data_IF_142861489816
#
_entry.id   IF_142861489816
#
_cell.length_a   1.000
_cell.length_b   1.000
_cell.length_c   1.000
_cell.angle_alpha   90.00
_cell.angle_beta   90.00
_cell.angle_gamma   90.00
#
_symmetry.space_group_name_H-M   'P 1'
#
loop_
_entity.id
_entity.type
_entity.pdbx_description
1 polymer ?
#
# COMPACT_ATOMS: atom_id res chain seq x y z
N UNK A 1 -25.11 -11.29 22.20
CA UNK A 1 -24.90 -10.09 21.43
C UNK A 1 -23.95 -9.54 21.94
N UNK A 2 -22.50 -9.36 20.60
CA UNK A 2 -21.45 -8.08 20.98
C UNK A 2 -21.59 -7.06 20.25
N UNK A 3 -20.95 -6.11 21.03
CA UNK A 3 -20.76 -4.89 20.77
C UNK A 3 -19.33 -4.34 20.20
N UNK A 4 -19.16 -4.06 18.87
CA UNK A 4 -17.98 -3.32 18.89
C UNK A 4 -17.80 -1.98 18.54
N UNK A 5 -16.99 -1.01 18.87
CA UNK A 5 -17.07 0.33 19.04
C UNK A 5 -15.84 0.84 18.37
N UNK A 6 -15.64 1.03 17.05
CA UNK A 6 -14.62 1.47 16.74
C UNK A 6 -14.71 3.31 16.49
N UNK A 7 -13.58 4.00 16.85
CA UNK A 7 -13.37 5.43 16.75
C UNK A 7 -12.06 5.45 15.75
N UNK A 8 -12.08 6.66 14.81
CA UNK A 8 -11.38 7.34 14.44
C UNK A 8 -11.42 8.91 14.65
N UNK A 9 -9.83 9.66 14.77
CA UNK A 9 -9.90 10.59 15.92
C UNK A 9 -9.54 11.41 14.26
N UNK A 10 -8.97 11.36 13.33
CA UNK A 10 -8.54 11.91 12.31
C UNK A 10 -9.57 12.28 11.26
N UNK A 11 -9.84 13.49 10.74
CA UNK A 11 -10.61 13.66 9.79
C UNK A 11 -10.30 12.78 8.46
N UNK A 12 -10.99 11.64 7.56
CA UNK A 12 -10.21 11.50 6.49
C UNK A 12 -11.63 11.52 5.61
N UNK A 13 -11.60 11.15 4.24
CA UNK A 13 -12.23 10.76 2.86
C UNK A 13 -13.07 9.37 3.25
N UNK A 14 -14.59 9.68 2.96
CA UNK A 14 -15.75 8.29 3.60
C UNK A 14 -14.81 6.53 2.65
N UNK A 15 -14.43 6.70 1.27
CA UNK A 15 -13.51 5.85 0.69
C UNK A 15 -12.18 4.98 1.32
N UNK A 16 -11.92 5.61 2.78
CA UNK A 16 -11.14 4.68 3.33
C UNK A 16 -11.49 3.88 4.14
N UNK A 17 -12.78 4.05 4.84
CA UNK A 17 -13.81 3.78 5.58
C UNK A 17 -13.90 1.83 5.03
N UNK A 18 -13.56 0.85 5.75
CA UNK A 18 -13.61 -0.42 5.70
C UNK A 18 -14.22 -1.32 6.88
N UNK A 19 -14.67 -2.33 6.75
CA UNK A 19 -14.68 -3.50 8.09
C UNK A 19 -14.62 -4.71 7.55
N UNK A 20 -13.91 -5.58 8.32
CA UNK A 20 -13.81 -7.28 7.96
C UNK A 20 -14.48 -7.92 8.66
N UNK A 21 -15.08 -8.90 8.34
CA UNK A 21 -15.19 -10.31 9.28
C UNK A 21 -15.49 -11.69 9.05
N UNK A 22 -14.17 -12.11 9.66
CA UNK A 22 -14.15 -13.43 9.44
C UNK A 22 -13.38 -13.87 10.48
N UNK A 23 -12.66 -15.74 10.31
CA UNK A 23 -12.22 -16.68 11.31
C UNK A 23 -10.28 -15.56 10.98
N UNK A 24 -10.03 -14.38 11.97
CA UNK A 24 -8.74 -14.45 11.95
C UNK A 24 -7.83 -14.72 12.88
N UNK A 25 -6.54 -14.96 12.66
CA UNK A 25 -5.41 -14.65 14.31
C UNK A 25 -4.91 -13.49 13.58
N UNK A 26 -4.94 -12.73 14.68
CA UNK A 26 -4.17 -11.27 15.52
C UNK A 26 -2.71 -11.89 15.25
N UNK A 27 -1.80 -11.41 14.57
CA UNK A 27 -0.81 -11.31 14.99
C UNK A 27 0.26 -10.20 15.63
N UNK A 28 0.43 -9.87 16.61
CA UNK A 28 0.99 -8.50 17.07
C UNK A 28 2.47 -8.27 16.85
N UNK A 29 2.47 -6.76 16.79
CA UNK A 29 3.98 -6.13 16.54
C UNK A 29 4.03 -4.61 16.92
N UNK A 30 5.04 -3.77 16.92
CA UNK A 30 4.81 -2.79 16.95
C UNK A 30 6.09 -1.75 16.31
N UNK A 31 5.93 -0.65 15.90
CA UNK A 31 6.74 0.66 15.73
C UNK A 31 6.64 1.47 17.03
N UNK A 32 7.88 1.53 17.64
CA UNK A 32 7.95 2.18 19.18
C UNK A 32 6.96 2.24 19.31
N UNK A 33 5.70 3.47 19.77
CA UNK A 33 4.55 3.30 20.61
C UNK A 33 3.46 3.30 20.10
N UNK A 34 3.60 2.60 18.37
CA UNK A 34 2.84 2.57 18.00
C UNK A 34 2.38 1.00 17.46
N UNK A 35 1.65 0.48 17.87
CA UNK A 35 0.54 -0.92 17.62
C UNK A 35 0.55 -1.41 16.16
N UNK A 36 1.06 -1.81 16.20
CA UNK A 36 1.05 -2.59 14.29
C UNK A 36 0.61 -4.46 14.52
N UNK A 37 -0.19 -4.52 13.89
CA UNK A 37 -0.95 -5.96 13.83
C UNK A 37 -1.27 -6.75 12.40
N UNK A 38 -0.95 -7.89 12.40
CA UNK A 38 -1.42 -8.64 11.32
C UNK A 38 -2.82 -9.56 11.41
N UNK A 39 -3.25 -9.24 10.85
CA UNK A 39 -4.66 -10.26 10.24
C UNK A 39 -4.71 -11.16 9.47
N UNK A 40 -4.39 -12.63 9.81
CA UNK A 40 -4.33 -13.20 8.91
C UNK A 40 -5.53 -14.67 9.24
N UNK A 41 -5.27 -15.23 8.34
CA UNK A 41 -6.17 -16.82 7.92
C UNK A 41 -5.60 -17.62 9.13
N UNK A 42 -6.08 -18.17 10.20
CA UNK A 42 -4.82 -19.64 11.52
C UNK A 42 -4.44 -20.21 10.46
N UNK A 43 -4.56 -20.57 9.12
CA UNK A 43 -3.38 -21.67 8.41
C UNK A 43 -2.17 -20.80 7.96
N UNK A 44 -2.51 -19.10 7.85
CA UNK A 44 -0.95 -18.24 7.69
C UNK A 44 -0.27 -17.22 8.53
N UNK A 45 -0.86 -18.03 9.98
CA UNK A 45 -0.69 -17.15 11.11
C UNK A 45 1.10 -17.31 11.19
N UNK A 46 1.77 -18.52 11.06
CA UNK A 46 3.43 -18.92 10.39
C UNK A 46 4.22 -18.13 9.76
N UNK A 47 3.23 -17.32 8.86
CA UNK A 47 3.62 -16.73 7.42
C UNK A 47 4.07 -15.37 7.55
N UNK A 48 2.74 -14.61 8.52
CA UNK A 48 2.48 -13.54 8.92
C UNK A 48 3.81 -12.29 9.00
N UNK A 49 4.73 -12.64 9.71
CA UNK A 49 6.20 -12.18 9.85
C UNK A 49 7.20 -12.17 8.79
N UNK A 50 6.99 -13.23 8.01
CA UNK A 50 7.87 -12.92 6.39
C UNK A 50 7.11 -12.62 5.81
N UNK A 51 5.78 -12.31 5.79
CA UNK A 51 4.99 -11.28 4.40
C UNK A 51 4.85 -9.84 5.07
N UNK A 52 4.94 -9.56 6.19
CA UNK A 52 4.94 -8.10 6.76
C UNK A 52 5.67 -7.99 7.77
N UNK A 53 6.35 -8.82 8.26
CA UNK A 53 7.08 -8.45 9.24
C UNK A 53 8.45 -7.20 9.08
N UNK A 54 8.52 -6.61 8.16
CA UNK A 54 9.08 -5.46 7.54
C UNK A 54 8.43 -4.09 8.09
N UNK A 55 7.20 -4.15 8.18
CA UNK A 55 6.28 -2.87 8.44
C UNK A 55 7.39 -1.86 9.51
N UNK A 56 7.68 -2.32 10.28
CA UNK A 56 8.28 -1.61 11.69
C UNK A 56 9.45 -0.24 10.63
N UNK A 57 10.42 -1.42 9.78
CA UNK A 57 11.32 -0.84 9.25
C UNK A 57 11.04 0.50 8.16
N UNK A 58 9.77 -0.33 7.59
CA UNK A 58 9.13 0.78 6.55
C UNK A 58 8.38 2.09 7.13
N UNK A 59 8.20 2.14 8.44
CA UNK A 59 7.68 3.10 9.16
C UNK A 59 8.74 4.19 9.71
N UNK A 60 9.67 3.29 10.02
CA UNK A 60 11.06 4.52 10.40
C UNK A 60 11.46 4.96 8.72
N UNK A 61 11.58 4.43 7.91
CA UNK A 61 12.26 4.77 6.54
C UNK A 61 11.04 6.06 5.95
N UNK A 62 9.79 5.71 6.06
CA UNK A 62 8.81 7.17 5.96
C UNK A 62 8.63 8.35 6.79
N UNK A 63 9.20 7.67 7.82
CA UNK A 63 9.31 8.97 8.60
C UNK A 63 10.32 9.52 8.45
N UNK A 64 11.18 9.42 8.05
CA UNK A 64 12.69 10.03 7.54
C UNK A 64 12.67 10.26 6.33
N UNK A 65 12.23 9.87 5.28
CA UNK A 65 11.93 10.37 4.26
C UNK A 65 11.47 11.62 3.66
N UNK A 66 10.12 11.32 4.62
CA UNK A 66 8.83 12.29 4.30
C UNK A 66 9.02 13.45 5.33
N UNK A 67 9.91 13.72 6.52
CA UNK A 67 10.29 14.32 7.28
C UNK A 67 8.99 14.56 8.59
N UNK A 68 7.73 13.43 8.05
CA UNK A 68 7.06 13.51 8.82
C UNK A 68 6.42 12.19 9.66
N UNK A 69 6.18 12.24 10.76
CA UNK A 69 6.07 11.11 11.64
C UNK A 69 4.26 10.61 11.11
N UNK A 70 4.62 8.94 11.47
CA UNK A 70 3.20 8.31 11.34
C UNK A 70 2.38 9.08 12.15
N UNK A 71 1.01 9.25 11.61
CA UNK A 71 0.41 10.16 12.33
C UNK A 71 -1.12 9.68 13.16
N UNK A 72 -1.04 7.83 12.63
CA UNK A 72 -2.55 7.75 13.36
C UNK A 72 -1.97 6.80 14.49
N UNK A 73 -3.02 6.10 15.53
CA UNK A 73 -2.98 5.79 16.32
C UNK A 73 -2.19 4.42 16.79
N UNK A 74 -2.52 3.78 15.44
CA UNK A 74 -2.45 2.43 14.96
C UNK A 74 -1.78 2.00 13.59
N UNK A 75 -1.32 0.56 13.29
CA UNK A 75 -1.33 0.66 11.56
C UNK A 75 -1.60 -0.95 12.01
N UNK A 76 -2.84 -1.76 11.36
CA UNK A 76 -2.66 -2.78 11.03
C UNK A 76 -3.57 -3.37 9.36
N UNK A 77 -2.63 -3.88 9.30
CA UNK A 77 -2.75 -4.82 7.77
C UNK A 77 -3.57 -5.95 7.86
N UNK A 78 -4.35 -6.56 6.78
CA UNK A 78 -5.58 -7.79 7.07
C UNK A 78 -5.28 -8.41 5.37
N UNK A 79 -5.28 -9.65 5.59
CA UNK A 79 -5.56 -10.41 4.40
C UNK A 79 -6.86 -10.59 4.19
N UNK A 80 -7.11 -10.35 2.57
CA UNK A 80 -8.71 -11.16 1.96
C UNK A 80 -8.60 -11.67 0.90
N UNK A 81 -9.16 -12.50 0.83
CA UNK A 81 -9.67 -13.96 -0.48
C UNK A 81 -10.52 -13.09 -1.32
N UNK A 82 -10.17 -13.66 -2.49
CA UNK A 82 -10.76 -12.92 -3.65
C UNK A 82 -11.08 -11.85 -3.93
N UNK A 83 -9.44 -10.85 -2.82
CA UNK A 83 -9.34 -9.19 -3.40
C UNK A 83 -9.33 -9.48 -4.48
N UNK A 84 -9.67 -8.61 -5.17
CA UNK A 84 -9.83 -7.06 -6.99
C UNK A 84 -8.38 -7.16 -7.33
N UNK A 85 -7.95 -5.91 -6.22
CA UNK A 85 -6.90 -5.40 -6.34
C UNK A 85 -5.92 -6.22 -5.35
N UNK A 86 -3.99 -5.90 -5.34
CA UNK A 86 -2.92 -6.21 -4.71
C UNK A 86 -3.38 -5.88 -3.18
N UNK A 87 -3.56 -4.26 -3.31
CA UNK A 87 -4.43 -3.66 -1.91
C UNK A 87 -5.08 -2.88 -2.26
N UNK A 88 -5.10 -2.12 -0.83
CA UNK A 88 -6.33 -0.94 -0.39
C UNK A 88 -6.09 -0.50 0.86
N UNK A 89 -5.37 1.03 0.66
CA UNK A 89 -5.03 1.84 2.17
C UNK A 89 -5.99 2.19 3.09
N UNK A 90 -6.88 1.43 3.18
CA UNK A 90 -7.85 1.81 4.29
C UNK A 90 -7.29 2.52 5.37
N UNK A 91 -7.67 3.53 5.79
CA UNK A 91 -7.11 3.85 6.73
C UNK A 91 -6.53 2.87 8.34
N UNK A 92 -5.59 3.22 8.84
CA UNK A 92 -5.24 2.06 9.73
C UNK A 92 -5.03 0.37 9.62
N UNK A 93 -6.18 0.56 9.00
CA UNK A 93 -5.93 -1.26 8.33
C UNK A 93 -5.89 -1.30 6.74
N UNK A 94 -4.79 -1.45 6.33
CA UNK A 94 -4.72 -1.85 5.67
C UNK A 94 -4.89 -3.57 5.00
N UNK A 95 -5.76 -3.54 3.70
CA UNK A 95 -6.37 -4.63 3.09
C UNK A 95 -5.76 -5.11 1.97
N UNK A 96 -4.55 -6.26 1.90
CA UNK A 96 -3.85 -7.02 1.18
C UNK A 96 -4.51 -8.15 0.62
N UNK A 97 -4.20 -8.27 -0.63
CA UNK A 97 -4.80 -9.65 -1.07
C UNK A 97 -3.86 -10.77 -0.62
N UNK A 98 -4.68 -12.06 -0.15
CA UNK A 98 -4.03 -13.41 0.73
C UNK A 98 -2.84 -13.61 -0.85
N UNK A 99 -2.98 -13.47 -1.73
CA UNK A 99 -1.55 -13.50 -2.16
C UNK A 99 -0.29 -13.20 -2.14
N UNK A 100 -0.48 -11.83 -1.13
CA UNK A 100 0.48 -11.82 -0.22
C UNK A 100 1.48 -13.02 0.60
N UNK A 101 0.36 -13.69 1.07
CA UNK A 101 0.96 -14.69 1.89
C UNK A 101 1.97 -15.88 1.23
N UNK A 102 3.44 -16.63 1.92
CA UNK A 102 3.76 -17.73 1.14
C UNK A 102 5.14 -18.21 1.89
N UNK A 103 4.99 -19.19 2.00
CA UNK A 103 5.80 -20.04 2.58
C UNK A 103 7.42 -19.88 2.58
N UNK A 104 8.10 -20.15 3.36
CA UNK A 104 9.52 -20.27 2.95
C UNK A 104 10.65 -21.01 2.07
N UNK A 105 9.65 -21.84 1.52
CA UNK A 105 10.15 -22.03 -0.09
C UNK A 105 9.90 -21.12 -1.35
N UNK A 106 9.14 -20.10 -1.32
CA UNK A 106 8.84 -19.47 -2.23
C UNK A 106 9.45 -18.14 -1.91
N UNK A 107 10.02 -18.07 -0.93
CA UNK A 107 10.74 -16.65 -0.11
C UNK A 107 11.86 -16.05 -0.74
N UNK A 108 12.50 -17.21 -1.36
CA UNK A 108 13.79 -16.40 -2.20
C UNK A 108 13.10 -15.82 -3.19
N UNK A 109 12.27 -16.22 -4.37
CA UNK A 109 11.64 -15.74 -5.53
C UNK A 109 10.38 -14.93 -5.29
N UNK A 110 9.81 -14.77 -3.97
CA UNK A 110 8.75 -14.11 -3.99
C UNK A 110 8.51 -12.96 -2.18
N UNK A 111 8.18 -12.25 -2.50
CA UNK A 111 8.39 -10.94 -1.79
C UNK A 111 6.70 -10.18 -1.70
N UNK A 112 6.35 -9.96 -0.79
CA UNK A 112 4.97 -8.57 -0.61
C UNK A 112 5.39 -7.39 -0.16
N UNK A 113 7.12 -7.39 -0.20
CA UNK A 113 7.34 -5.94 0.25
C UNK A 113 7.13 -4.84 -0.47
N UNK A 114 7.04 -4.79 -1.87
CA UNK A 114 7.00 -3.95 -2.82
C UNK A 114 4.98 -3.42 -2.36
N UNK A 115 4.41 -4.27 -2.12
CA UNK A 115 3.09 -3.85 -2.21
C UNK A 115 2.65 -3.28 -0.55
N UNK A 116 2.80 -4.01 0.32
CA UNK A 116 3.24 -3.33 1.89
C UNK A 116 3.50 -2.17 1.97
N UNK A 117 4.88 -2.04 1.16
CA UNK A 117 5.41 -0.39 1.27
C UNK A 117 4.55 0.67 0.12
N UNK A 118 3.96 0.03 -0.33
CA UNK A 118 2.84 0.93 -1.40
C UNK A 118 1.71 1.60 -0.35
N UNK A 119 1.30 0.58 0.20
CA UNK A 119 -0.32 0.62 0.89
C UNK A 119 0.17 1.16 1.99
N UNK A 120 1.29 1.10 2.88
CA UNK A 120 2.08 2.14 4.03
C UNK A 120 1.70 3.58 3.93
N UNK A 121 2.78 3.78 2.53
CA UNK A 121 3.32 4.91 2.50
C UNK A 121 1.85 5.74 1.57
N UNK A 122 0.89 5.11 1.53
CA UNK A 122 -0.43 5.67 1.34
C UNK A 122 -1.10 6.42 2.79
N UNK A 123 -0.31 6.27 3.42
CA UNK A 123 -1.21 6.53 5.15
C UNK A 123 -0.28 8.49 5.28
N UNK A 124 0.30 8.51 4.79
CA UNK A 124 1.11 10.07 4.38
C UNK A 124 0.30 10.47 2.86
N UNK A 125 0.36 10.01 1.77
CA UNK A 125 -0.10 10.32 0.37
C UNK A 125 -1.21 9.41 0.12
N UNK A 126 -2.46 9.87 0.34
CA UNK A 126 -3.71 9.22 0.20
C UNK A 126 -4.82 9.59 1.32
N UNK A 127 -4.41 9.30 2.54
CA UNK A 127 -4.55 8.99 3.47
C UNK A 127 -4.71 11.09 4.60
N UNK A 128 -3.41 11.01 4.90
CA UNK A 128 -3.02 12.32 5.90
C UNK A 128 -3.06 13.23 4.89
N UNK A 129 -2.73 13.40 3.41
CA UNK A 129 -2.86 14.28 2.37
C UNK A 129 -3.68 13.24 1.40
N UNK A 130 -4.96 14.00 0.98
CA UNK A 130 -5.06 13.69 -0.07
C UNK A 130 -5.57 14.52 -0.93
N UNK A 131 -6.17 14.00 -2.22
CA UNK A 131 -6.22 14.73 -3.73
C UNK A 131 -8.07 15.55 -3.53
N UNK A 132 -7.90 16.37 -3.98
CA UNK A 132 -9.20 17.80 -3.85
C UNK A 132 -10.40 16.48 -5.04
N UNK A 133 -10.14 15.64 -5.72
CA UNK A 133 -11.14 15.04 -6.78
C UNK A 133 -9.88 13.99 -7.43
N UNK A 134 -11.28 13.35 -7.83
CA UNK A 134 -9.88 11.89 -8.40
C UNK A 134 -9.22 12.03 -9.64
N UNK A 135 -9.54 13.13 -11.01
CA UNK A 135 -8.58 13.85 -11.68
C UNK A 135 -7.46 13.81 -11.32
N UNK A 136 -6.92 13.70 -10.12
CA UNK A 136 -5.42 14.10 -9.43
C UNK A 136 -5.19 12.93 -9.28
N UNK A 137 -5.86 11.40 -8.67
CA UNK A 137 -5.36 10.77 -7.95
C UNK A 137 -3.85 9.58 -8.19
N UNK A 138 -3.35 10.21 -9.20
CA UNK A 138 -1.74 10.47 -9.55
C UNK A 138 -0.86 10.62 -7.90
N UNK A 139 -1.71 12.05 -7.61
CA UNK A 139 -0.96 12.61 -6.23
C UNK A 139 -0.83 11.44 -5.20
N UNK A 140 -2.13 10.08 -5.19
CA UNK A 140 -2.34 9.19 -4.24
C UNK A 140 -0.89 7.91 -4.37
N UNK A 141 -1.53 7.74 -5.95
CA UNK A 141 -0.62 6.62 -6.43
C UNK A 141 0.35 6.63 -6.69
N UNK A 142 1.22 7.53 -7.52
CA UNK A 142 2.20 8.32 -8.05
C UNK A 142 3.25 8.21 -6.47
N UNK A 143 2.81 8.93 -5.87
CA UNK A 143 3.68 9.14 -4.45
C UNK A 143 3.73 7.85 -3.83
N UNK A 144 2.55 7.04 -3.61
CA UNK A 144 2.75 5.71 -3.00
C UNK A 144 4.14 4.74 -4.10
N UNK A 145 3.49 4.82 -4.94
CA UNK A 145 4.48 4.08 -6.12
C UNK A 145 6.24 4.45 -5.92
N UNK A 146 6.06 6.00 -6.02
CA UNK A 146 7.72 5.82 -5.75
C UNK A 146 8.38 5.90 -4.76
N UNK A 147 7.30 6.27 -3.59
CA UNK A 147 8.21 5.80 -1.97
C UNK A 147 8.28 4.35 -2.16
N UNK A 148 7.16 3.46 -2.51
CA UNK A 148 7.81 1.64 -2.46
C UNK A 148 8.91 1.60 -2.91
N UNK A 149 9.18 2.29 -4.13
CA UNK A 149 10.49 1.96 -4.90
C UNK A 149 11.57 2.52 -4.27
N UNK A 150 11.65 3.71 -3.33
CA UNK A 150 12.38 4.28 -2.86
C UNK A 150 12.67 2.92 -1.73
N UNK A 151 11.75 2.68 -0.77
CA UNK A 151 12.08 1.68 0.04
C UNK A 151 12.85 0.69 -0.78
N UNK A 152 12.32 -0.37 -1.58
CA UNK A 152 13.01 -1.28 -2.14
C UNK A 152 14.64 -1.05 -2.83
N UNK A 153 14.88 -0.16 -3.50
CA UNK A 153 16.19 0.61 -3.45
C UNK A 153 16.98 0.44 -1.84
N UNK A 154 16.24 0.91 -0.63
CA UNK A 154 17.39 0.79 0.75
C UNK A 154 17.28 -0.01 1.17
N UNK A 155 16.10 -1.34 0.60
CA UNK A 155 15.82 -2.83 1.34
C UNK A 155 17.14 -3.55 0.72
N UNK A 156 17.22 -3.69 -0.67
CA UNK A 156 17.84 -4.61 -1.17
C UNK A 156 18.66 -3.99 -2.28
N UNK A 157 19.16 -2.46 -2.48
CA UNK A 157 20.39 -1.86 -2.98
C UNK A 157 19.42 -1.29 -4.54
N UNK A 158 20.59 -0.39 -4.97
CA UNK A 158 20.43 0.64 -6.04
C UNK A 158 19.82 -0.39 -7.38
N UNK A 159 20.49 -2.05 -7.75
CA UNK A 159 20.26 -2.32 -8.93
C UNK A 159 18.61 -2.63 -8.56
N UNK A 160 18.57 -3.23 -7.41
CA UNK A 160 16.77 -3.99 -7.71
C UNK A 160 15.73 -2.45 -7.65
N UNK A 161 15.94 -1.03 -7.12
CA UNK A 161 15.67 -0.20 -7.44
C UNK A 161 15.57 0.30 -8.55
N UNK A 162 16.72 0.18 -9.14
CA UNK A 162 16.50 0.50 -10.87
C UNK A 162 15.87 -0.81 -11.53
N UNK A 163 15.76 -1.91 -10.93
CA UNK A 163 14.95 -3.09 -11.83
C UNK A 163 13.15 -2.42 -11.98
N UNK A 164 13.38 -2.06 -10.44
CA UNK A 164 11.94 -1.73 -10.16
C UNK A 164 11.33 -0.73 -11.13
N UNK A 165 11.69 0.43 -11.21
CA UNK A 165 12.01 1.86 -12.25
C UNK A 165 11.73 1.62 -13.57
N UNK A 166 12.91 0.68 -14.14
CA UNK A 166 12.60 0.12 -15.65
C UNK A 166 11.31 -1.04 -15.70
N UNK A 167 10.87 -1.35 -14.66
CA UNK A 167 9.74 -2.29 -14.83
C UNK A 167 8.54 -0.99 -14.52
N UNK A 168 8.77 -0.29 -14.02
CA UNK A 168 7.72 1.00 -14.32
C UNK A 168 7.35 1.59 -15.38
N UNK A 169 8.73 2.23 -16.07
CA UNK A 169 8.80 2.42 -17.81
C UNK A 169 8.08 1.52 -18.58
N UNK A 170 8.76 0.14 -18.61
CA UNK A 170 7.97 -0.76 -19.38
C UNK A 170 6.93 -0.40 -19.01
N UNK A 171 5.60 -1.21 -18.11
CA UNK A 171 4.51 -0.41 -18.10
C UNK A 171 4.12 0.05 -18.44
N UNK A 172 4.47 1.82 -17.95
CA UNK A 172 4.07 2.91 -18.84
C UNK A 172 3.83 2.99 -20.35
N UNK A 173 5.13 2.65 -20.81
CA UNK A 173 5.36 2.83 -22.24
C UNK A 173 4.31 1.78 -23.10
N UNK A 174 4.00 0.64 -22.51
CA UNK A 174 3.06 -0.58 -22.89
C UNK A 174 1.46 0.22 -22.93
N UNK A 175 1.42 0.83 -21.50
CA UNK A 175 0.06 1.62 -21.49
C UNK A 175 0.12 3.16 -22.27
N UNK A 176 0.25 3.68 -22.48
CA UNK A 176 0.62 4.81 -23.22
C UNK A 176 0.47 4.38 -25.00
N UNK A 177 0.90 3.26 -25.37
CA UNK A 177 0.68 2.89 -26.68
C UNK A 177 -0.63 2.36 -26.68
N UNK A 178 -0.73 1.93 -26.05
CA UNK A 178 -2.43 1.43 -26.11
C UNK A 178 -3.72 2.05 -26.40
N UNK A 179 -3.39 3.26 -25.17
CA UNK A 179 -4.05 3.88 -24.97
C UNK A 179 -3.91 5.43 -24.19
N UNK A 180 -3.12 6.30 -24.81
CA UNK A 180 -2.34 7.93 -24.56
C UNK A 180 -3.34 8.37 -23.26
N UNK A 181 -3.17 8.66 -22.38
CA UNK A 181 -3.92 9.53 -21.20
C UNK A 181 -2.99 10.47 -20.81
N UNK A 182 -3.69 11.72 -20.33
CA UNK A 182 -2.62 12.57 -19.20
C UNK A 182 -2.79 11.83 -17.59
N UNK A 183 -1.60 12.39 -17.10
CA UNK A 183 -1.81 11.89 -15.69
C UNK A 183 -2.84 12.52 -14.91
N UNK A 184 -3.27 13.51 -15.33
CA UNK A 184 -4.58 14.59 -14.62
C UNK A 184 -5.50 14.61 -15.65
N UNK A 185 -6.21 13.58 -15.57
CA UNK A 185 -7.46 13.17 -16.82
C UNK A 185 -8.69 13.79 -15.63
N UNK A 186 -9.71 14.88 -16.38
CA UNK A 186 -10.85 15.02 -15.80
C UNK A 186 -11.58 14.43 -16.98
N UNK A 187 -11.80 13.59 -18.11
CA UNK A 187 -12.62 12.95 -18.72
C UNK A 187 -12.44 11.86 -18.74
N UNK A 188 -13.34 11.37 -17.52
CA UNK A 188 -13.98 9.79 -17.28
C UNK A 188 -15.07 9.90 -16.76
N UNK A 189 -15.58 8.66 -16.99
CA UNK A 189 -17.28 8.63 -16.47
C UNK A 189 -17.28 7.86 -15.41
N UNK A 190 -16.01 7.11 -14.74
CA UNK A 190 -16.11 6.02 -13.55
C UNK A 190 -14.69 6.75 -13.00
N UNK A 191 -14.42 6.73 -11.56
CA UNK A 191 -13.30 6.70 -10.56
C UNK A 191 -12.36 5.92 -11.23
N UNK A 192 -13.02 4.09 -11.65
CA UNK A 192 -11.47 2.83 -11.78
C UNK A 192 -11.44 3.11 -13.13
N UNK A 193 -12.07 4.30 -14.00
CA UNK A 193 -10.78 4.30 -15.13
C UNK A 193 -9.54 4.98 -15.51
N UNK A 194 -9.57 5.87 -14.33
CA UNK A 194 -8.40 5.95 -14.24
C UNK A 194 -7.05 5.46 -13.24
N UNK A 195 -7.29 4.56 -12.83
CA UNK A 195 -6.38 3.24 -12.10
C UNK A 195 -5.45 2.63 -13.10
N UNK A 196 -4.87 3.10 -13.62
CA UNK A 196 -3.74 2.68 -15.21
C UNK A 196 -2.45 3.41 -14.69
N UNK A 197 -1.38 2.36 -15.18
CA UNK A 197 0.10 2.94 -15.52
C UNK A 197 0.41 4.80 -15.61
N UNK A 198 -0.67 5.37 -15.93
CA UNK A 198 -0.48 6.74 -16.40
C UNK A 198 -0.72 7.81 -14.88
N UNK A 199 -1.07 7.08 -13.45
CA UNK A 199 -1.11 7.76 -12.23
C UNK A 199 -0.42 6.92 -11.71
N UNK A 200 0.01 5.58 -11.74
CA UNK A 200 0.81 5.13 -11.10
C UNK A 200 2.34 5.00 -11.53
N UNK A 201 2.65 4.44 -12.28
CA UNK A 201 4.07 4.51 -13.08
C UNK A 201 4.45 5.86 -13.74
N UNK A 202 3.99 6.62 -14.52
CA UNK A 202 4.39 7.84 -14.55
C UNK A 202 4.18 8.50 -13.58
N UNK A 203 3.72 8.41 -12.71
CA UNK A 203 3.14 9.76 -11.55
C UNK A 203 4.01 9.13 -10.98
N UNK A 204 4.91 7.89 -10.82
CA UNK A 204 6.44 7.71 -10.09
C UNK A 204 7.53 8.19 -10.60
N UNK A 205 7.57 8.19 -11.96
CA UNK A 205 7.83 8.33 -12.94
C UNK A 205 8.44 9.88 -12.80
N UNK A 206 7.47 10.79 -12.51
CA UNK A 206 7.40 11.84 -12.59
C UNK A 206 8.41 12.53 -11.58
N UNK A 207 8.62 12.48 -10.36
CA UNK A 207 9.02 12.50 -8.81
C UNK A 207 10.40 12.16 -8.68
#
# INVERSE_FOLDING_TARGET
>A
THTYHWRENFPMVSYLISFVIGDYVKVEDNYKDIPVAYWVYPENEKEAFRSFGKTPDMLEFFNEITGFKYPFEKYDQIIVSEFMWGGMENITLTHNTDRTMFDSKAHPDHSSDGLVAHELAHQWFGNLITTRNWANIWLNEGFATYLSRLYITKDRGVDEGDYVRLNEIRGFMRADKAKRRPTVDFNYEEPFELFSSHVYAKGSLIL
#
